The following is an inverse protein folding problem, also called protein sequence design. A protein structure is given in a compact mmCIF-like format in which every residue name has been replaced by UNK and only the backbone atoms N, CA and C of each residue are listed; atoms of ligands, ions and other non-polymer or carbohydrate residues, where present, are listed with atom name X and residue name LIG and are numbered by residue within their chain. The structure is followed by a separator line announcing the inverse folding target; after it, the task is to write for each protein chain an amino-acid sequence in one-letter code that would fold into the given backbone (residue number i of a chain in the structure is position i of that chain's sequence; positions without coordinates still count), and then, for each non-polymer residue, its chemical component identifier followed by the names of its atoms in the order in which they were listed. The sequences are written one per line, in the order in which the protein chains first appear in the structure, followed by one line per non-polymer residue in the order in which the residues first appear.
data_IF_414520670218
#
_entry.id   IF_414520670218
#
_cell.length_a   1.000
_cell.length_b   1.000
_cell.length_c   1.000
_cell.angle_alpha   90.00
_cell.angle_beta   90.00
_cell.angle_gamma   90.00
#
_symmetry.space_group_name_H-M   'P 1'
#
loop_
_entity.id
_entity.type
_entity.pdbx_description
1 polymer ?
#
# COMPACT_ATOMS: atom_id res chain seq x y z
N UNK A 1 32.06 -5.05 -20.38
CA UNK A 1 30.44 -5.20 -20.66
C UNK A 1 29.63 -6.43 -21.20
N UNK A 2 30.25 -7.21 -22.11
CA UNK A 2 29.41 -8.21 -22.77
C UNK A 2 29.19 -9.55 -21.39
N UNK A 3 30.36 -9.41 -20.31
CA UNK A 3 29.51 -10.07 -19.12
C UNK A 3 28.97 -9.81 -18.36
N UNK A 4 28.94 -8.16 -18.29
CA UNK A 4 28.03 -7.63 -17.18
C UNK A 4 26.81 -8.07 -17.66
N UNK A 5 26.40 -7.52 -19.17
CA UNK A 5 25.27 -7.99 -19.86
C UNK A 5 24.26 -9.39 -20.06
N UNK A 6 25.44 -10.35 -19.53
CA UNK A 6 25.20 -11.72 -18.83
C UNK A 6 24.47 -12.29 -17.92
N UNK A 7 25.64 -11.13 -16.80
CA UNK A 7 25.55 -11.68 -15.64
C UNK A 7 24.07 -11.06 -15.21
N UNK A 8 23.90 -9.86 -15.40
CA UNK A 8 22.59 -8.70 -14.96
C UNK A 8 21.50 -9.13 -16.04
N UNK A 9 21.33 -10.11 -16.94
CA UNK A 9 20.32 -10.59 -18.00
C UNK A 9 19.43 -9.27 -18.87
N UNK A 10 20.81 -8.08 -18.76
CA UNK A 10 19.83 -7.30 -19.56
C UNK A 10 19.45 -7.01 -20.81
N UNK A 11 19.78 -8.23 -21.74
CA UNK A 11 18.91 -8.75 -22.93
C UNK A 11 17.30 -9.15 -22.34
N UNK A 12 17.39 -9.87 -21.27
CA UNK A 12 16.14 -10.01 -21.24
C UNK A 12 15.19 -9.18 -20.69
N UNK A 13 15.59 -8.30 -19.76
CA UNK A 13 15.16 -6.94 -19.37
C UNK A 13 14.81 -6.20 -20.51
N UNK A 14 15.91 -5.81 -21.48
CA UNK A 14 15.49 -5.20 -22.57
C UNK A 14 14.30 -5.52 -23.43
N UNK A 15 14.07 -7.26 -23.79
CA UNK A 15 13.00 -7.58 -24.00
C UNK A 15 11.93 -7.37 -23.21
N UNK A 16 11.72 -7.67 -21.87
CA UNK A 16 10.37 -7.44 -21.17
C UNK A 16 10.21 -5.90 -21.48
N UNK A 17 11.00 -4.93 -21.17
CA UNK A 17 10.35 -3.16 -21.21
C UNK A 17 10.19 -3.36 -22.56
N UNK A 18 10.14 -3.81 -23.95
CA UNK A 18 9.44 -3.73 -25.03
C UNK A 18 8.14 -4.81 -25.24
N UNK A 19 7.80 -5.71 -24.40
CA UNK A 19 6.84 -6.91 -24.00
C UNK A 19 5.63 -5.94 -23.93
N UNK A 20 4.70 -5.80 -24.89
CA UNK A 20 3.05 -4.62 -24.16
C UNK A 20 2.74 -6.09 -23.25
N UNK A 21 2.25 -5.78 -22.35
CA UNK A 21 1.23 -6.88 -21.77
C UNK A 21 0.03 -6.99 -21.92
N UNK A 22 -0.58 -7.67 -22.21
CA UNK A 22 -2.41 -7.70 -21.87
C UNK A 22 -2.69 -8.00 -20.84
N UNK A 23 -2.28 -7.90 -19.45
CA UNK A 23 -2.67 -8.29 -18.40
C UNK A 23 -3.89 -7.79 -18.11
N UNK A 24 -4.17 -6.74 -18.26
CA UNK A 24 -5.14 -6.00 -18.02
C UNK A 24 -6.53 -6.26 -18.80
N UNK A 25 -6.35 -6.32 -20.23
CA UNK A 25 -7.42 -6.79 -21.16
C UNK A 25 -7.61 -8.16 -20.83
N UNK A 26 -6.95 -9.45 -20.52
CA UNK A 26 -7.27 -10.90 -20.19
C UNK A 26 -7.54 -11.01 -18.49
N UNK A 27 -7.36 -10.48 -17.85
CA UNK A 27 -7.07 -10.66 -16.38
C UNK A 27 -7.92 -9.82 -15.58
N UNK A 28 -7.67 -8.45 -15.87
CA UNK A 28 -8.65 -7.56 -15.22
C UNK A 28 -9.63 -7.66 -14.83
N UNK A 29 -10.56 -7.58 -13.87
CA UNK A 29 -12.20 -7.70 -13.37
C UNK A 29 -12.48 -6.56 -13.29
N UNK A 30 -13.14 -4.96 -13.61
CA UNK A 30 -13.37 -4.12 -13.30
C UNK A 30 -14.85 -4.41 -11.71
N UNK A 31 -13.97 -4.14 -11.01
CA UNK A 31 -14.91 -4.12 -9.81
C UNK A 31 -16.39 -3.54 -9.66
N UNK A 32 -16.46 -2.73 -10.34
CA UNK A 32 -17.72 -1.93 -10.84
C UNK A 32 -19.29 -3.43 -11.43
N UNK A 33 -18.61 -4.22 -11.96
CA UNK A 33 -18.84 -5.07 -13.01
C UNK A 33 -19.37 -6.33 -11.76
N UNK A 34 -19.04 -6.46 -10.69
CA UNK A 34 -19.09 -7.44 -9.30
C UNK A 34 -19.74 -6.87 -8.36
N UNK A 35 -20.70 -7.35 -8.08
CA UNK A 35 -21.83 -7.65 -7.47
C UNK A 35 -21.29 -8.18 -5.85
N UNK A 36 -21.15 -6.85 -5.09
CA UNK A 36 -20.53 -6.78 -3.80
C UNK A 36 -21.71 -6.81 -2.71
N UNK A 37 -22.13 -8.09 -1.95
CA UNK A 37 -22.80 -7.55 -0.66
C UNK A 37 -22.13 -7.50 0.55
N UNK A 38 -23.03 -6.12 1.04
CA UNK A 38 -22.27 -5.69 2.73
C UNK A 38 -23.29 -6.08 3.28
N UNK A 39 -22.73 -6.63 4.61
CA UNK A 39 -23.93 -7.23 5.68
C UNK A 39 -24.69 -5.69 6.14
N UNK A 40 -25.85 -5.94 6.86
CA UNK A 40 -26.36 -5.31 7.34
C UNK A 40 -26.04 -3.74 8.28
N UNK A 41 -25.08 -4.41 9.14
CA UNK A 41 -24.22 -4.04 10.27
C UNK A 41 -22.78 -4.09 9.90
N UNK A 42 -21.98 -2.74 8.46
CA UNK A 42 -21.26 -2.83 8.62
C UNK A 42 -19.69 -2.76 9.33
N UNK A 43 -19.00 -3.26 8.90
CA UNK A 43 -17.80 -3.30 9.46
C UNK A 43 -16.82 -2.39 9.72
N UNK A 44 -15.92 -1.69 10.29
CA UNK A 44 -14.56 -0.88 9.73
C UNK A 44 -13.78 -1.50 9.81
N UNK A 45 -12.95 -1.00 8.56
CA UNK A 45 -11.88 -1.62 7.90
C UNK A 45 -10.71 -0.78 8.85
N UNK A 46 -9.40 -1.54 9.18
CA UNK A 46 -8.20 -1.35 9.55
C UNK A 46 -7.64 -1.82 8.25
N UNK A 47 -6.52 -1.32 7.73
CA UNK A 47 -5.48 -1.43 6.62
C UNK A 47 -4.37 -1.34 6.98
N UNK A 48 -3.13 -1.88 7.68
CA UNK A 48 -2.10 -1.87 7.91
C UNK A 48 -1.04 -2.10 7.13
N UNK A 49 0.02 -1.33 5.92
CA UNK A 49 0.67 -1.55 5.24
C UNK A 49 2.24 -0.88 6.05
N UNK A 50 2.82 -2.44 6.54
CA UNK A 50 4.15 -2.56 6.29
C UNK A 50 5.29 -2.70 5.51
N UNK A 51 5.29 -1.87 5.28
CA UNK A 51 6.76 -1.23 4.18
C UNK A 51 7.47 -1.73 4.49
N UNK A 52 9.03 -3.30 3.61
CA UNK A 52 9.82 -3.64 4.10
C UNK A 52 9.78 -4.69 5.29
N UNK A 53 8.80 -4.61 5.54
CA UNK A 53 8.61 -6.10 6.55
C UNK A 53 8.40 -7.33 5.72
N UNK A 54 9.56 -8.38 6.13
CA UNK A 54 9.66 -9.35 5.69
C UNK A 54 9.05 -10.63 6.49
N UNK A 55 8.42 -11.51 6.05
CA UNK A 55 8.95 -12.64 6.75
C UNK A 55 9.82 -13.88 7.19
N UNK A 56 11.12 -13.05 6.95
CA UNK A 56 12.30 -13.60 6.50
C UNK A 56 12.93 -13.66 7.74
N UNK A 57 12.04 -11.90 8.87
CA UNK A 57 12.53 -11.85 10.28
C UNK A 57 12.08 -12.63 10.82
N UNK A 58 10.86 -13.61 10.72
CA UNK A 58 11.06 -14.99 11.83
C UNK A 58 11.57 -16.22 11.78
N UNK A 59 11.50 -17.14 12.77
CA UNK A 59 12.52 -18.34 12.74
C UNK A 59 11.88 -18.89 11.12
N UNK A 60 13.38 -20.07 11.09
CA UNK A 60 13.40 -21.20 10.41
C UNK A 60 11.91 -22.01 10.54
N UNK A 61 11.13 -21.67 11.91
CA UNK A 61 10.66 -23.05 12.20
C UNK A 61 9.45 -22.91 11.64
N UNK A 62 8.79 -21.89 11.53
CA UNK A 62 7.57 -21.08 10.99
C UNK A 62 7.62 -20.55 9.62
N UNK A 63 8.84 -20.55 9.16
CA UNK A 63 8.82 -20.20 7.37
C UNK A 63 9.76 -18.79 7.31
N UNK A 64 9.98 -18.71 8.06
CA UNK A 64 11.17 -17.39 8.11
C UNK A 64 12.58 -17.75 7.78
N UNK A 65 13.83 -16.95 7.74
CA UNK A 65 15.33 -17.37 7.55
C UNK A 65 16.23 -17.20 8.88
N UNK A 66 15.82 -17.07 10.07
CA UNK A 66 16.11 -16.55 11.17
C UNK A 66 17.00 -17.20 12.39
N UNK A 67 17.39 -17.51 12.78
CA UNK A 67 17.82 -18.83 14.15
C UNK A 67 16.94 -18.49 14.69
N UNK A 68 16.26 -17.11 15.30
CA UNK A 68 15.17 -17.09 16.16
C UNK A 68 14.41 -16.03 15.73
N UNK A 69 13.09 -15.91 16.58
CA UNK A 69 12.17 -14.83 15.45
C UNK A 69 12.18 -13.32 16.32
N UNK A 70 12.70 -12.06 15.50
CA UNK A 70 12.72 -10.92 15.40
C UNK A 70 11.32 -10.37 15.54
N UNK A 71 10.30 -11.23 15.13
CA UNK A 71 9.15 -10.13 15.08
C UNK A 71 8.07 -11.62 15.41
N UNK A 72 7.95 -11.77 16.73
CA UNK A 72 7.13 -12.53 17.56
C UNK A 72 5.34 -12.49 17.45
N UNK A 73 5.47 -11.01 17.91
CA UNK A 73 4.05 -10.71 18.00
C UNK A 73 3.11 -10.61 16.58
N UNK A 74 3.63 -10.77 15.74
CA UNK A 74 3.21 -10.36 14.01
C UNK A 74 2.77 -11.42 14.04
N UNK A 75 4.16 -13.05 13.59
CA UNK A 75 3.95 -14.06 13.94
C UNK A 75 2.90 -15.01 14.65
N UNK A 76 2.88 -14.20 15.69
CA UNK A 76 1.41 -14.73 16.56
C UNK A 76 0.37 -14.55 15.84
N UNK A 77 0.12 -13.42 15.67
CA UNK A 77 -0.68 -13.00 15.01
C UNK A 77 -1.24 -13.58 13.90
N UNK A 78 -0.50 -13.84 12.99
CA UNK A 78 -0.39 -14.53 11.50
C UNK A 78 -0.56 -16.14 11.87
N UNK A 79 0.17 -16.83 12.79
CA UNK A 79 -0.20 -18.08 13.03
C UNK A 79 -2.32 -18.39 13.79
N UNK A 80 -2.52 -17.65 14.19
CA UNK A 80 -3.78 -17.24 14.81
C UNK A 80 -5.11 -17.30 14.01
N UNK A 81 -4.56 -16.57 12.96
CA UNK A 81 -5.61 -15.60 12.45
C UNK A 81 -5.56 -16.11 10.78
N UNK A 82 -6.50 -15.44 10.03
CA UNK A 82 -6.02 -16.14 8.43
C UNK A 82 -4.55 -15.26 7.76
N UNK A 83 -3.92 -15.75 7.00
CA UNK A 83 -2.94 -15.96 6.55
C UNK A 83 -2.39 -16.09 4.94
N UNK A 84 -1.45 -15.83 4.17
CA UNK A 84 -1.15 -15.93 3.10
C UNK A 84 -0.04 -17.46 3.10
N UNK A 85 -0.02 -17.93 4.27
CA UNK A 85 1.23 -19.14 4.38
C UNK A 85 0.86 -20.46 3.27
N UNK A 86 1.60 -21.42 3.02
CA UNK A 86 2.11 -22.46 2.23
C UNK A 86 1.75 -23.84 3.28
N UNK A 87 1.22 -25.06 3.26
CA UNK A 87 2.00 -25.82 4.20
C UNK A 87 2.10 -25.76 5.17
N UNK A 88 1.35 -25.01 6.38
CA UNK A 88 1.52 -24.74 7.41
C UNK A 88 2.77 -23.93 7.72
N UNK A 89 3.13 -22.83 7.04
CA UNK A 89 4.51 -22.11 6.82
C UNK A 89 4.29 -20.90 6.95
N UNK A 90 4.36 -19.72 7.70
CA UNK A 90 4.15 -17.74 6.83
C UNK A 90 5.14 -17.79 6.02
N UNK A 91 5.33 -18.67 5.11
CA UNK A 91 6.05 -18.15 3.68
C UNK A 91 5.59 -17.30 2.51
N UNK A 92 4.57 -16.44 3.42
CA UNK A 92 4.45 -15.50 2.85
C UNK A 92 3.71 -15.43 0.79
N UNK A 93 3.19 -14.06 0.63
CA UNK A 93 3.18 -14.23 -1.08
C UNK A 93 4.36 -14.11 -1.58
N UNK A 94 4.68 -14.03 -2.76
CA UNK A 94 6.10 -13.51 -3.39
C UNK A 94 4.96 -12.50 -4.12
N UNK A 95 6.29 -10.98 -4.29
CA UNK A 95 5.87 -10.03 -5.12
C UNK A 95 5.93 -9.80 -6.19
N UNK A 96 5.00 -9.31 -7.05
CA UNK A 96 5.68 -9.41 -8.38
C UNK A 96 6.17 -7.93 -9.28
N UNK A 97 6.22 -8.08 -10.24
CA UNK A 97 6.82 -6.56 -11.20
C UNK A 97 5.83 -5.82 -11.14
N UNK A 98 6.84 -4.34 -10.74
CA UNK A 98 5.33 -3.19 -10.56
C UNK A 98 4.35 -3.31 -9.01
N UNK A 99 4.57 -3.96 -8.05
CA UNK A 99 4.51 -3.97 -7.08
C UNK A 99 5.54 -4.05 -5.61
N UNK A 100 7.05 -3.96 -6.32
CA UNK A 100 8.45 -4.02 -5.29
C UNK A 100 8.43 -3.05 -4.68
N UNK A 101 7.58 -2.03 -4.81
CA UNK A 101 8.07 -0.49 -4.07
C UNK A 101 6.47 0.03 -3.23
N UNK A 102 6.79 0.90 -2.32
CA UNK A 102 5.62 1.60 -1.69
C UNK A 102 4.41 1.64 -2.34
N UNK A 103 4.23 2.82 -3.65
CA UNK A 103 3.50 3.13 -4.18
C UNK A 103 2.84 1.74 -4.98
N UNK A 104 3.82 0.99 -5.78
CA UNK A 104 3.23 -0.03 -6.41
C UNK A 104 2.62 -1.21 -5.20
N UNK A 105 3.16 -0.87 -4.72
CA UNK A 105 2.25 -2.12 -3.18
C UNK A 105 1.12 -1.74 -2.53
N UNK A 106 1.38 -0.29 -2.54
CA UNK A 106 -0.38 0.07 -2.69
C UNK A 106 -1.26 0.22 -3.25
N UNK A 107 -0.96 0.64 -4.91
CA UNK A 107 -2.02 0.09 -5.49
C UNK A 107 -2.37 -1.17 -5.56
N UNK A 108 -1.59 -2.46 -5.83
CA UNK A 108 -1.61 -3.90 -5.87
C UNK A 108 -2.73 -4.11 -5.27
N UNK A 109 -2.39 -4.10 -3.81
CA UNK A 109 -2.98 -4.27 -2.70
C UNK A 109 -4.47 -4.18 -2.55
N UNK A 110 -4.78 -2.71 -3.26
CA UNK A 110 -6.31 -2.04 -2.88
C UNK A 110 -7.06 -2.01 -4.45
N UNK A 111 -6.66 -2.24 -5.08
CA UNK A 111 -7.00 -2.04 -6.52
C UNK A 111 -6.19 -3.85 -7.37
N UNK A 112 -5.65 -4.57 -7.21
CA UNK A 112 -5.69 -6.34 -7.66
C UNK A 112 -5.08 -6.31 -8.90
N UNK A 113 -4.41 -4.78 -9.07
CA UNK A 113 -3.28 -5.09 -10.33
C UNK A 113 -1.98 -4.34 -10.09
N UNK A 114 -0.60 -4.51 -10.67
CA UNK A 114 0.35 -4.25 -10.57
C UNK A 114 0.39 -3.16 -11.54
N UNK A 115 1.85 -1.73 -11.20
CA UNK A 115 1.71 -0.53 -11.78
C UNK A 115 2.99 -1.23 -12.92
N UNK A 116 2.81 -0.23 -14.02
CA UNK A 116 4.25 -0.48 -14.92
C UNK A 116 4.29 1.15 -14.66
N UNK A 117 5.78 1.18 -14.08
CA UNK A 117 6.23 2.51 -13.82
C UNK A 117 7.62 2.29 -14.80
N UNK A 118 7.51 3.09 -15.94
CA UNK A 118 8.83 3.44 -16.35
C UNK A 118 9.91 4.04 -15.97
N UNK A 119 10.78 2.90 -15.85
CA UNK A 119 12.30 3.62 -14.66
C UNK A 119 12.66 4.88 -14.97
N UNK A 120 12.44 5.18 -16.42
CA UNK A 120 13.51 6.73 -16.80
C UNK A 120 12.80 7.97 -16.40
N UNK A 121 11.88 8.19 -15.58
CA UNK A 121 11.78 9.52 -15.37
C UNK A 121 11.45 9.87 -13.82
N UNK A 122 11.87 9.48 -12.95
CA UNK A 122 11.43 9.81 -11.49
C UNK A 122 10.77 11.16 -11.42
N UNK A 123 11.62 12.69 -11.85
CA UNK A 123 11.30 13.81 -11.98
C UNK A 123 9.55 14.11 -12.52
N UNK A 124 9.49 13.26 -13.48
CA UNK A 124 8.56 13.36 -14.27
C UNK A 124 6.92 13.16 -13.78
N UNK A 125 7.25 11.38 -13.26
CA UNK A 125 6.18 11.50 -12.47
C UNK A 125 5.64 11.96 -10.98
N UNK A 126 6.39 12.56 -10.53
CA UNK A 126 6.20 13.29 -9.07
C UNK A 126 5.57 14.67 -9.85
N UNK A 127 6.20 15.40 -10.84
CA UNK A 127 5.29 16.45 -11.14
C UNK A 127 3.70 16.70 -11.98
N UNK A 128 3.85 14.85 -13.10
CA UNK A 128 2.77 14.94 -13.42
C UNK A 128 1.18 14.49 -12.57
N UNK A 129 1.74 13.82 -12.00
CA UNK A 129 0.80 13.45 -10.53
C UNK A 129 0.00 13.95 -9.69
N UNK A 130 1.09 15.33 -9.38
CA UNK A 130 0.39 16.40 -8.35
C UNK A 130 -0.59 17.04 -9.00
N UNK A 131 -0.61 17.05 -10.35
CA UNK A 131 -1.20 18.07 -10.91
C UNK A 131 -2.96 17.55 -11.10
N UNK A 132 -3.54 16.10 -10.78
CA UNK A 132 -4.37 15.67 -11.66
C UNK A 132 -5.24 14.57 -10.90
N UNK A 133 -5.39 14.72 -9.28
CA UNK A 133 -5.94 13.33 -9.04
C UNK A 133 -6.83 12.20 -9.72
N UNK A 134 -5.67 12.09 -10.73
CA UNK A 134 -5.73 11.12 -11.92
C UNK A 134 -4.72 9.76 -11.82
N UNK A 135 -4.24 9.26 -10.78
CA UNK A 135 -3.39 8.22 -10.75
C UNK A 135 -4.25 7.26 -11.49
N UNK A 136 -3.80 6.25 -12.00
CA UNK A 136 -4.32 5.17 -12.97
C UNK A 136 -5.80 5.18 -12.65
N UNK A 137 -6.58 5.99 -13.69
CA UNK A 137 -8.12 6.41 -13.29
C UNK A 137 -8.41 5.23 -13.46
N UNK A 138 -8.01 4.11 -14.47
CA UNK A 138 -8.57 3.17 -15.34
C UNK A 138 -9.02 1.96 -14.26
N UNK A 139 -8.72 2.02 -12.97
CA UNK A 139 -8.96 0.65 -12.10
C UNK A 139 -9.81 1.36 -11.15
N UNK A 140 -10.64 -0.07 -10.31
CA UNK A 140 -11.78 0.73 -9.53
C UNK A 140 -11.06 -0.14 -8.08
N UNK A 141 -11.00 0.60 -7.20
CA UNK A 141 -10.04 0.18 -6.17
C UNK A 141 -11.02 -0.31 -4.83
N UNK A 142 -10.85 -0.71 -3.78
CA UNK A 142 -11.45 -1.15 -2.23
C UNK A 142 -12.22 0.07 -2.38
N UNK A 143 -11.35 1.49 -1.96
CA UNK A 143 -11.46 2.91 -1.59
C UNK A 143 -12.75 3.47 -2.76
N UNK A 144 -13.03 2.81 -3.80
CA UNK A 144 -13.93 3.42 -4.80
C UNK A 144 -15.69 2.55 -4.01
N UNK A 145 -15.26 1.25 -3.96
CA UNK A 145 -16.10 0.43 -3.59
C UNK A 145 -16.43 1.01 -2.14
N UNK A 146 -16.01 1.61 -0.94
CA UNK A 146 -16.36 1.63 0.31
C UNK A 146 -16.87 3.04 0.44
N UNK A 147 -16.53 3.70 -0.31
CA UNK A 147 -16.95 5.32 -0.63
C UNK A 147 -18.40 4.86 -1.09
N UNK A 148 -18.63 4.07 -2.50
CA UNK A 148 -20.11 3.59 -2.97
C UNK A 148 -21.01 3.65 -1.12
N UNK A 149 -20.40 2.25 -0.86
CA UNK A 149 -21.22 2.16 0.91
C UNK A 149 -21.06 3.40 2.01
N UNK A 150 -20.95 4.29 1.40
CA UNK A 150 -21.00 5.28 3.11
C UNK A 150 -19.54 5.81 3.47
N UNK A 151 -18.46 4.76 3.68
CA UNK A 151 -17.47 4.85 4.67
C UNK A 151 -16.90 6.10 5.01
N UNK A 152 -16.38 6.91 5.71
CA UNK A 152 -15.46 7.52 5.93
C UNK A 152 -14.23 7.00 5.80
N UNK A 153 -13.02 7.73 5.03
CA UNK A 153 -12.28 6.96 4.26
C UNK A 153 -10.64 7.75 5.06
N UNK A 154 -9.93 7.33 5.33
CA UNK A 154 -8.65 8.12 6.10
C UNK A 154 -7.56 7.29 5.62
N UNK A 155 -6.09 7.80 4.96
CA UNK A 155 -4.91 7.56 4.71
C UNK A 155 -4.19 8.03 5.76
N UNK A 156 -3.64 7.16 6.36
CA UNK A 156 -2.38 7.73 7.43
C UNK A 156 -0.47 7.39 7.22
N UNK A 157 -0.28 8.31 7.27
CA UNK A 157 1.35 8.18 6.50
C UNK A 157 2.93 9.08 7.07
N UNK A 158 3.60 8.95 7.66
CA UNK A 158 4.19 9.85 8.23
C UNK A 158 5.11 10.69 7.57
N UNK A 159 5.05 10.60 6.06
CA UNK A 159 5.67 11.47 5.07
C UNK A 159 5.04 12.45 4.02
N UNK A 160 5.54 12.62 3.45
CA UNK A 160 4.64 14.00 2.36
C UNK A 160 3.96 13.33 1.82
N UNK A 161 2.82 13.17 1.54
CA UNK A 161 1.47 12.65 0.44
C UNK A 161 1.81 12.96 -0.75
N UNK A 162 2.26 13.88 -1.05
CA UNK A 162 2.65 14.00 -2.56
C UNK A 162 3.62 12.87 -3.19
N UNK A 163 4.51 12.33 -2.44
CA UNK A 163 5.75 12.19 -2.95
C UNK A 163 4.81 10.43 -3.26
N UNK A 164 5.68 10.25 -4.66
CA UNK A 164 5.34 9.10 -5.50
C UNK A 164 3.59 8.89 -6.07
N UNK A 165 3.12 10.17 -5.80
CA UNK A 165 1.29 10.32 -6.37
C UNK A 165 0.29 9.85 -5.37
N UNK A 166 0.79 9.20 -4.07
CA UNK A 166 -0.18 8.80 -2.52
C UNK A 166 -1.42 9.51 -2.83
N UNK A 167 -1.09 10.86 -2.96
CA UNK A 167 -2.26 11.96 -2.79
C UNK A 167 -3.46 11.71 -3.93
N UNK A 168 -2.87 12.01 -5.24
CA UNK A 168 -3.39 11.40 -5.96
C UNK A 168 -4.18 10.11 -6.52
N UNK A 169 -4.07 9.08 -5.85
CA UNK A 169 -4.34 7.80 -5.81
C UNK A 169 -5.17 7.85 -4.79
N UNK A 170 -5.31 8.28 -3.30
CA UNK A 170 -6.23 8.04 -2.68
C UNK A 170 -7.36 8.85 -2.95
N UNK A 171 -6.89 10.48 -3.10
CA UNK A 171 -8.06 10.82 -3.42
C UNK A 171 -8.93 10.50 -4.75
N UNK A 172 -8.18 10.00 -5.79
CA UNK A 172 -8.82 9.86 -7.18
C UNK A 172 -9.99 8.25 -6.96
N UNK A 173 -9.04 7.23 -6.12
CA UNK A 173 -9.69 6.00 -5.72
C UNK A 173 -10.53 6.33 -4.15
N UNK A 174 -11.57 6.62 -3.95
CA UNK A 174 -12.26 6.83 -2.65
C UNK A 174 -12.46 7.98 -1.63
N UNK A 175 -11.50 9.36 -2.14
CA UNK A 175 -12.03 10.25 -1.66
C UNK A 175 -11.33 10.22 -0.23
N UNK A 176 -10.39 9.61 0.07
CA UNK A 176 -10.04 9.40 1.34
C UNK A 176 -9.31 11.04 1.70
N UNK A 177 -10.03 11.00 3.07
CA UNK A 177 -8.65 12.36 3.74
C UNK A 177 -7.30 11.72 4.13
N UNK A 178 -6.70 12.80 3.78
CA UNK A 178 -5.10 11.99 4.62
C UNK A 178 -4.17 12.95 5.15
N UNK A 179 -3.82 12.26 6.55
CA UNK A 179 -3.28 12.22 6.87
C UNK A 179 -1.36 11.92 7.06
N UNK A 180 -0.88 13.17 7.28
CA UNK A 180 0.67 13.11 6.68
C UNK A 180 1.26 13.98 7.49
N UNK A 181 2.34 13.92 7.05
CA UNK A 181 3.87 15.07 7.88
C UNK A 181 3.28 16.49 7.92
N UNK A 182 2.85 16.98 7.01
CA UNK A 182 2.52 18.26 7.08
C UNK A 182 1.19 18.51 8.11
N UNK A 183 0.22 17.55 7.78
CA UNK A 183 -1.37 17.83 8.84
C UNK A 183 -0.47 17.14 9.73
N UNK A 184 0.47 16.90 10.57
CA UNK A 184 0.97 16.88 11.99
C UNK A 184 1.42 17.67 11.98
N UNK A 185 2.23 18.50 11.67
CA UNK A 185 2.48 19.55 11.81
C UNK A 185 1.68 21.00 12.30
N UNK A 186 0.16 20.97 10.49
CA UNK A 186 -0.54 22.31 11.22
C UNK A 186 -1.60 21.90 12.19
N UNK A 187 -1.83 20.60 12.42
CA UNK A 187 -2.65 20.32 13.41
C UNK A 187 -1.69 20.07 15.22
N UNK A 188 -0.57 20.52 15.40
CA UNK A 188 0.63 20.92 16.19
C UNK A 188 0.90 19.60 17.27
N UNK A 189 0.58 18.14 16.08
CA UNK A 189 1.27 16.98 16.59
C UNK A 189 2.87 17.18 16.83
N UNK A 190 3.95 17.62 15.96
CA UNK A 190 5.18 18.06 15.88
C UNK A 190 5.12 19.18 15.68
N UNK A 191 6.22 19.77 15.66
CA UNK A 191 7.09 20.99 15.28
C UNK A 191 7.23 21.06 13.88
N UNK A 192 7.31 22.13 13.45
CA UNK A 192 7.84 22.72 12.05
C UNK A 192 9.14 21.81 11.52
N UNK A 193 9.83 22.10 12.30
CA UNK A 193 11.32 21.56 12.32
C UNK A 193 11.36 20.40 12.93
N UNK A 194 10.99 19.17 13.32
CA UNK A 194 10.92 17.86 13.32
C UNK A 194 10.45 17.07 11.90
N UNK A 195 11.81 16.27 11.94
CA UNK A 195 11.69 15.59 10.80
C UNK A 195 12.63 14.62 10.97
N UNK A 196 12.32 13.12 11.20
CA UNK A 196 13.00 12.12 11.29
C UNK A 196 13.42 10.93 9.67
N UNK A 197 13.95 11.39 9.30
CA UNK A 197 14.85 10.66 7.81
C UNK A 197 13.19 11.21 7.15
N UNK A 198 12.43 10.85 6.59
CA UNK A 198 11.54 11.02 5.59
C UNK A 198 10.01 11.77 6.05
N UNK A 199 9.85 11.60 7.46
CA UNK A 199 9.36 12.72 7.84
C UNK A 199 9.01 12.21 9.87
N UNK A 200 8.31 11.59 9.98
CA UNK A 200 8.12 11.16 11.92
C UNK A 200 8.17 9.97 11.68
N UNK A 201 8.48 9.19 12.61
CA UNK A 201 8.60 7.78 12.93
C UNK A 201 7.30 7.09 12.93
N UNK A 202 7.37 5.94 13.15
CA UNK A 202 6.53 4.93 13.26
C UNK A 202 6.00 4.77 14.54
N UNK A 203 6.54 5.15 15.34
CA UNK A 203 6.00 4.94 16.92
C UNK A 203 4.81 6.26 17.11
N UNK A 204 5.24 7.67 17.00
CA UNK A 204 4.36 8.75 16.10
C UNK A 204 3.45 8.26 15.17
N UNK A 205 3.39 7.76 14.40
CA UNK A 205 2.38 7.09 13.19
C UNK A 205 1.31 6.60 14.06
N UNK A 206 1.73 5.35 14.58
CA UNK A 206 0.75 4.20 15.62
C UNK A 206 -0.21 5.27 16.54
N UNK A 207 0.67 6.42 17.05
CA UNK A 207 0.01 7.28 18.17
C UNK A 207 -1.17 7.79 17.75
N UNK A 208 -0.79 9.17 16.53
CA UNK A 208 -1.54 9.65 15.72
C UNK A 208 -2.45 8.42 15.09
N UNK A 209 -2.50 7.76 14.76
CA UNK A 209 -3.34 6.60 14.07
C UNK A 209 -4.55 6.22 15.30
N UNK A 210 -4.05 5.86 16.79
CA UNK A 210 -5.11 5.37 17.71
C UNK A 210 -6.10 7.19 17.79
N UNK A 211 -5.42 7.92 17.96
CA UNK A 211 -6.32 9.24 18.08
C UNK A 211 -7.12 9.30 16.48
N UNK A 212 -6.94 9.51 15.59
CA UNK A 212 -7.94 9.24 14.58
C UNK A 212 -8.96 7.93 14.26
N UNK A 213 -8.54 6.89 14.54
CA UNK A 213 -9.15 5.40 15.02
C UNK A 213 -10.21 6.08 15.63
N UNK A 214 -9.72 6.67 17.12
CA UNK A 214 -11.02 6.87 18.00
C UNK A 214 -12.15 8.20 17.44
N UNK A 215 -11.26 9.27 16.48
CA UNK A 215 -12.43 10.28 16.00
C UNK A 215 -13.00 9.81 14.93
N UNK A 216 -12.76 8.80 13.83
CA UNK A 216 -13.78 8.18 13.42
C UNK A 216 -14.35 7.20 13.93
N UNK A 217 -14.23 6.54 15.24
CA UNK A 217 -15.08 5.87 15.37
C UNK A 217 -15.93 6.24 16.49
N UNK A 218 -15.96 8.04 16.55
CA UNK A 218 -17.16 8.32 17.53
C UNK A 218 -18.09 9.06 16.20
N UNK A 219 -18.25 8.87 14.78
CA UNK A 219 -18.87 8.63 14.24
C UNK A 219 -19.58 7.74 13.78
N UNK A 220 -21.32 7.87 13.35
CA UNK A 220 -22.49 6.51 13.62
C UNK A 220 -22.17 5.79 12.21
N UNK A 221 -20.93 6.56 11.43
CA UNK A 221 -20.63 5.83 9.86
C UNK A 221 -19.26 5.29 10.16
N UNK A 222 -19.19 3.82 9.22
CA UNK A 222 -18.41 2.60 9.31
C UNK A 222 -17.15 3.57 8.35
N UNK A 223 -16.13 3.13 9.02
CA UNK A 223 -14.62 3.55 8.16
C UNK A 223 -13.66 2.88 7.87
N UNK A 224 -12.97 3.29 7.20
CA UNK A 224 -11.59 2.83 6.22
C UNK A 224 -10.45 3.12 7.11
N UNK A 225 -9.47 2.87 7.97
CA UNK A 225 -8.25 3.84 7.96
C UNK A 225 -6.81 2.98 7.64
#
# INVERSE_FOLDING_TARGET
IILCCFHFDIISYLKYTKQDSTIYEDNYVDGRDVAITFPKEKRNLIYIFLESMEMTYSDQSVGGAMSENYIPELTQISLENENFGIYGKLNGAYTTSGATFTMGGLVAQTSGVPINENLISNDTLNSKWESDNNYVPGVWAIGDVLKGEGYNQEFLIGSDKKFAGRSSYFHGHGNYDIFDYYTAIDRGYIDDDYMVWWGYEDEKLFEYAKNELNNLASKDEPFNL
#
